data_IF_919065357893
#
_entry.id   IF_919065357893
#
_cell.length_a   1.000
_cell.length_b   1.000
_cell.length_c   1.000
_cell.angle_alpha   90.00
_cell.angle_beta   90.00
_cell.angle_gamma   90.00
#
_symmetry.space_group_name_H-M   'P 1'
#
loop_
_entity.id
_entity.type
_entity.pdbx_description
1 polymer ?
#
# COMPACT_ATOMS: atom_id res chain seq x y z
N UNK A 1 -7.36 -9.09 13.75
CA UNK A 1 -8.06 -8.60 12.50
C UNK A 1 -6.95 -8.76 11.75
N UNK A 2 -6.70 -8.89 10.14
CA UNK A 2 -5.28 -9.00 9.71
C UNK A 2 -4.33 -7.84 9.58
N UNK A 3 -3.34 -7.90 9.85
CA UNK A 3 -2.13 -6.88 9.83
C UNK A 3 -1.89 -6.50 8.21
N UNK A 4 -1.49 -5.66 7.87
CA UNK A 4 -1.08 -4.98 6.64
C UNK A 4 -0.20 -4.36 7.12
N UNK A 5 0.52 -3.95 5.88
CA UNK A 5 2.04 -3.30 5.86
C UNK A 5 1.42 -2.32 4.89
N UNK A 6 1.46 -0.85 5.16
CA UNK A 6 1.49 0.40 4.48
C UNK A 6 3.04 0.38 4.40
N UNK A 7 3.39 0.49 2.93
CA UNK A 7 4.44 0.97 2.67
C UNK A 7 4.57 2.35 1.37
N UNK A 8 5.10 3.01 1.32
CA UNK A 8 5.87 4.18 0.80
C UNK A 8 7.22 4.17 0.23
N UNK A 9 7.72 4.52 -0.89
CA UNK A 9 8.71 4.40 -1.08
C UNK A 9 9.66 5.48 -0.77
N UNK A 10 11.13 5.78 -0.81
CA UNK A 10 11.97 6.84 0.04
C UNK A 10 11.96 7.75 -1.37
N UNK A 11 11.72 8.72 -1.31
CA UNK A 11 11.53 9.85 -2.21
C UNK A 11 12.72 11.30 -2.12
N UNK A 12 13.95 10.98 -2.48
CA UNK A 12 14.76 12.50 -1.91
C UNK A 12 14.19 13.59 -2.05
N UNK A 13 14.66 14.10 -0.89
CA UNK A 13 13.77 15.35 -0.15
C UNK A 13 12.94 15.16 1.11
N UNK A 14 12.77 13.64 1.26
CA UNK A 14 11.32 12.97 1.97
C UNK A 14 12.13 13.03 3.42
N UNK A 15 11.66 13.72 4.30
CA UNK A 15 11.70 13.86 5.77
C UNK A 15 10.83 13.69 6.50
N UNK A 16 9.38 13.29 5.79
CA UNK A 16 8.09 12.54 6.39
C UNK A 16 7.18 12.40 5.88
N UNK A 17 6.47 11.16 6.26
CA UNK A 17 5.49 10.82 5.58
C UNK A 17 4.52 10.29 6.26
N UNK A 18 2.83 10.57 6.33
CA UNK A 18 2.02 10.57 6.72
C UNK A 18 1.13 9.68 6.09
N UNK A 19 0.22 8.84 6.48
CA UNK A 19 -1.43 8.59 5.59
C UNK A 19 -2.82 8.40 6.71
N UNK A 20 -3.41 8.57 5.44
CA UNK A 20 -4.64 8.34 6.06
C UNK A 20 -5.41 7.66 4.84
N UNK A 21 -6.64 7.10 5.53
CA UNK A 21 -7.66 6.16 4.76
C UNK A 21 -9.10 6.49 4.77
N UNK A 22 -9.66 5.67 3.95
CA UNK A 22 -11.44 5.70 3.89
C UNK A 22 -11.70 5.12 4.70
N UNK A 23 -11.06 4.01 5.32
CA UNK A 23 -11.76 3.16 6.77
C UNK A 23 -12.19 3.93 8.20
N UNK A 24 -11.47 5.43 8.76
CA UNK A 24 -11.81 6.05 9.21
C UNK A 24 -12.69 7.27 8.90
N UNK A 25 -13.70 6.96 7.66
CA UNK A 25 -13.46 8.61 6.65
C UNK A 25 -12.47 9.69 6.35
N UNK A 26 -11.10 9.40 6.56
CA UNK A 26 -10.20 10.23 6.06
C UNK A 26 -10.01 11.10 7.28
N UNK A 27 -10.26 10.73 8.72
CA UNK A 27 -10.39 11.58 9.92
C UNK A 27 -8.89 11.81 10.63
N UNK A 28 -8.20 10.80 10.51
CA UNK A 28 -6.76 10.13 11.39
C UNK A 28 -5.50 10.40 10.07
N UNK A 29 -5.04 11.30 10.73
CA UNK A 29 -3.56 11.50 9.57
C UNK A 29 -2.38 10.52 10.87
N UNK A 30 -1.76 9.01 9.87
CA UNK A 30 -0.90 8.47 11.16
C UNK A 30 0.66 8.38 10.38
N UNK A 31 1.50 8.97 11.23
CA UNK A 31 2.95 8.94 10.37
C UNK A 31 3.55 7.25 10.41
N UNK A 32 4.33 7.32 9.04
CA UNK A 32 4.77 6.65 8.99
C UNK A 32 6.32 6.38 9.38
N UNK A 33 7.18 5.19 9.73
CA UNK A 33 8.35 4.98 10.08
C UNK A 33 9.36 4.84 8.97
N UNK A 34 10.68 5.55 9.00
CA UNK A 34 11.12 4.90 7.88
C UNK A 34 12.48 4.20 8.34
N UNK A 35 11.99 3.31 7.37
CA UNK A 35 12.81 1.38 7.16
C UNK A 35 14.45 2.00 6.68
N UNK A 36 15.29 2.09 7.55
CA UNK A 36 16.68 2.53 6.95
C UNK A 36 17.46 1.28 5.97
N UNK A 37 16.65 0.14 6.41
CA UNK A 37 17.36 -0.87 5.65
C UNK A 37 16.95 -1.25 4.38
N UNK A 38 15.77 -1.18 4.25
CA UNK A 38 14.72 -1.24 3.55
C UNK A 38 14.38 -0.33 2.33
N UNK A 39 15.10 1.09 2.81
CA UNK A 39 15.08 2.27 2.31
C UNK A 39 13.32 2.47 2.37
N UNK A 40 12.59 2.35 2.56
CA UNK A 40 11.22 3.04 2.78
C UNK A 40 10.41 3.61 3.84
N UNK A 41 9.27 4.18 3.97
CA UNK A 41 8.89 3.68 4.70
C UNK A 41 7.18 3.26 4.79
N UNK A 42 7.20 2.66 6.11
CA UNK A 42 6.18 1.89 6.63
C UNK A 42 5.87 1.80 8.00
N UNK A 43 4.22 0.94 7.71
CA UNK A 43 3.69 1.05 9.02
C UNK A 43 2.61 -0.05 8.80
N UNK A 44 2.70 -0.68 9.73
CA UNK A 44 1.47 -2.02 10.50
C UNK A 44 0.35 -1.06 10.67
N UNK A 45 -1.23 -1.64 10.07
CA UNK A 45 -2.08 -1.73 10.01
C UNK A 45 -3.18 -2.58 10.21
N UNK A 46 -3.86 -2.57 11.26
CA UNK A 46 -5.27 -3.35 11.53
C UNK A 46 -6.27 -3.12 10.97
N UNK A 47 -7.01 -4.00 9.98
CA UNK A 47 -7.94 -3.47 8.71
C UNK A 47 -8.55 -4.88 8.94
N UNK A 48 -10.25 -4.45 8.80
CA UNK A 48 -11.64 -6.06 8.38
C UNK A 48 -11.06 -6.30 6.87
N UNK A 49 -11.40 -7.40 6.42
CA UNK A 49 -11.24 -7.45 5.11
C UNK A 49 -11.96 -6.75 4.59
N UNK A 50 -11.17 -6.32 2.84
CA UNK A 50 -12.04 -5.53 1.95
C UNK A 50 -11.34 -4.17 1.48
N UNK A 51 -12.05 -3.74 0.41
CA UNK A 51 -10.91 -2.87 -0.04
C UNK A 51 -11.13 -1.34 0.42
N UNK A 52 -10.05 -0.53 0.79
CA UNK A 52 -10.11 0.62 1.10
C UNK A 52 -8.86 1.12 0.22
N UNK A 53 -9.29 3.02 0.35
CA UNK A 53 -8.45 3.37 -0.44
C UNK A 53 -7.46 4.66 1.00
N UNK A 54 -6.37 4.72 0.48
CA UNK A 54 -5.13 5.45 0.82
C UNK A 54 -5.10 6.43 0.48
N UNK A 55 -3.98 7.53 1.16
CA UNK A 55 -3.19 8.84 0.60
C UNK A 55 -2.07 9.07 1.47
N UNK A 56 -1.02 9.56 0.77
CA UNK A 56 0.05 9.80 1.81
C UNK A 56 0.16 11.58 1.74
N UNK A 57 0.45 12.01 2.55
CA UNK A 57 0.92 13.60 2.65
C UNK A 57 2.53 13.16 3.27
N UNK A 58 3.11 13.84 2.38
CA UNK A 58 4.72 13.70 2.36
C UNK A 58 5.08 15.26 2.48
N UNK A 59 5.54 15.60 3.82
CA UNK A 59 6.78 16.35 3.85
C UNK A 59 5.49 17.66 4.36
N UNK A 60 4.56 17.41 5.24
CA UNK A 60 3.36 18.02 5.71
C UNK A 60 2.12 18.78 4.77
N UNK A 61 2.65 18.70 3.67
CA UNK A 61 2.07 19.78 2.29
C UNK A 61 1.51 19.25 1.13
N UNK A 62 2.09 17.71 1.27
CA UNK A 62 2.00 17.50 -0.74
C UNK A 62 1.26 16.11 -0.69
N UNK A 63 0.37 16.17 -0.81
CA UNK A 63 -0.59 14.67 -1.09
C UNK A 63 -0.16 14.23 -2.05
N UNK A 64 0.05 12.56 -1.96
CA UNK A 64 0.97 12.12 -3.45
C UNK A 64 -0.01 10.75 -3.45
N UNK A 65 0.37 9.78 -4.36
CA UNK A 65 -0.04 8.39 -4.67
C UNK A 65 1.28 7.59 -4.80
N UNK A 66 1.55 6.39 -4.59
CA UNK A 66 2.72 5.60 -4.92
C UNK A 66 2.57 4.74 -5.99
N UNK A 67 3.13 4.11 -6.73
CA UNK A 67 2.81 3.30 -7.87
C UNK A 67 3.36 1.93 -7.48
N UNK A 68 3.73 1.87 -5.99
CA UNK A 68 3.25 0.32 -5.39
C UNK A 68 2.28 -0.23 -5.15
N UNK A 69 1.20 0.65 -5.00
CA UNK A 69 0.48 0.14 -4.47
C UNK A 69 -0.68 0.61 -6.21
N UNK A 70 -1.97 -0.21 -6.36
CA UNK A 70 -3.01 0.38 -7.71
C UNK A 70 -3.77 1.80 -6.93
N UNK A 71 -3.50 2.49 -8.13
CA UNK A 71 -3.94 3.79 -7.97
C UNK A 71 -5.29 3.90 -8.23
N UNK A 72 -6.28 4.57 -7.92
CA UNK A 72 -7.98 5.21 -8.32
C UNK A 72 -7.39 6.46 -9.22
N UNK A 73 -7.48 6.74 -10.48
CA UNK A 73 -7.63 7.89 -10.96
C UNK A 73 -8.56 9.03 -10.16
N UNK A 74 -7.99 10.42 -10.38
CA UNK A 74 -9.08 11.47 -9.66
C UNK A 74 -10.28 11.51 -10.10
N UNK A 75 -11.33 11.75 -9.86
CA UNK A 75 -12.35 11.98 -10.25
C UNK A 75 -13.26 12.81 -9.22
N UNK A 76 -13.47 13.94 -9.69
CA UNK A 76 -13.89 15.51 -9.69
C UNK A 76 -12.83 15.29 -8.77
N UNK A 77 -13.44 16.37 -7.44
CA UNK A 77 -13.14 16.69 -6.48
C UNK A 77 -11.73 16.22 -5.13
N UNK A 78 -12.07 14.94 -5.41
CA UNK A 78 -11.29 13.98 -4.29
C UNK A 78 -9.75 13.64 -4.95
N UNK A 79 -9.64 13.90 -5.61
CA UNK A 79 -8.04 13.14 -6.34
C UNK A 79 -7.95 12.41 -5.96
N UNK A 80 -6.84 11.72 -7.04
CA UNK A 80 -6.06 10.15 -7.36
C UNK A 80 -5.90 9.51 -5.72
N UNK A 81 -6.21 8.61 -5.45
CA UNK A 81 -6.17 7.54 -4.17
C UNK A 81 -5.40 6.19 -4.44
N UNK A 82 -4.44 5.45 -3.63
CA UNK A 82 -4.10 4.38 -3.98
C UNK A 82 -5.21 3.22 -2.82
N UNK A 83 -5.25 2.41 -3.47
CA UNK A 83 -6.17 1.46 -3.23
C UNK A 83 -5.96 0.16 -2.49
N UNK A 84 -5.88 -0.31 -1.47
CA UNK A 84 -5.74 -1.52 -0.29
C UNK A 84 -6.82 -2.62 -0.57
N UNK A 85 -6.50 -3.69 -1.11
CA UNK A 85 -7.43 -4.48 -0.85
C UNK A 85 -6.49 -5.73 0.19
N UNK A 86 -7.45 -5.68 1.78
CA UNK A 86 -7.64 -6.56 2.63
C UNK A 86 -7.73 -7.88 2.19
N UNK A 87 -7.37 -9.21 2.64
CA UNK A 87 -7.89 -10.52 2.08
C UNK A 87 -7.46 -11.51 3.72
N UNK A 88 -8.75 -12.41 3.78
CA UNK A 88 -8.62 -13.75 4.99
C UNK A 88 -7.29 -14.48 3.94
N UNK A 89 -6.26 -14.31 4.85
CA UNK A 89 -5.63 -15.14 4.33
C UNK A 89 -6.08 -17.12 4.62
N UNK A 90 -6.37 -17.27 3.73
CA UNK A 90 -6.65 -18.73 3.02
C UNK A 90 -5.19 -19.38 3.43
N UNK A 91 -5.15 -20.83 4.54
CA UNK A 91 -4.07 -21.21 4.92
C UNK A 91 -4.23 -22.59 3.73
N UNK A 92 -3.86 -22.54 3.13
CA UNK A 92 -3.86 -23.71 1.82
C UNK A 92 -2.18 -23.22 1.33
N UNK A 93 -1.49 -24.38 1.42
CA UNK A 93 -0.44 -24.75 0.28
C UNK A 93 -0.26 -25.93 -0.13
N UNK A 94 -0.63 -25.30 -2.06
CA UNK A 94 -0.21 -25.83 -2.96
C UNK A 94 -0.19 -25.76 -4.23
N UNK A 95 1.62 -25.54 -4.82
CA UNK A 95 2.00 -25.23 -5.78
C UNK A 95 1.20 -25.43 -7.31
N UNK A 96 1.46 -24.47 -8.00
CA UNK A 96 1.54 -24.82 -9.22
C UNK A 96 1.73 -23.47 -10.37
N UNK A 97 2.88 -23.41 -10.78
CA UNK A 97 2.84 -22.64 -12.46
C UNK A 97 3.06 -20.99 -12.83
N UNK A 98 4.29 -20.63 -12.60
CA UNK A 98 5.03 -19.79 -13.16
C UNK A 98 4.51 -17.84 -13.29
N UNK A 99 5.23 -17.32 -12.48
CA UNK A 99 5.84 -16.86 -12.99
C UNK A 99 7.29 -15.99 -12.33
N UNK A 100 8.65 -15.62 -12.55
CA UNK A 100 9.35 -15.39 -12.20
C UNK A 100 9.67 -14.06 -12.01
N UNK A 101 9.74 -13.39 -10.51
CA UNK A 101 10.84 -12.23 -9.83
C UNK A 101 11.29 -12.75 -8.73
N UNK A 102 12.10 -13.66 -8.01
CA UNK A 102 12.30 -13.61 -6.70
C UNK A 102 13.63 -12.91 -6.36
N UNK A 103 12.98 -11.59 -5.00
CA UNK A 103 13.90 -11.22 -4.49
C UNK A 103 14.38 -12.29 -3.18
N UNK A 104 15.84 -12.68 -2.99
CA UNK A 104 15.87 -13.48 -2.45
C UNK A 104 16.01 -13.38 -0.55
N UNK A 105 14.96 -13.85 -0.01
CA UNK A 105 15.52 -13.29 1.56
C UNK A 105 15.06 -12.79 2.73
N UNK A 106 14.16 -11.97 3.24
CA UNK A 106 14.13 -12.15 4.79
C UNK A 106 12.00 -11.88 5.01
N UNK A 107 11.84 -13.04 5.77
CA UNK A 107 10.79 -13.20 6.55
C UNK A 107 9.50 -13.35 5.87
N UNK A 108 8.68 -13.99 5.36
CA UNK A 108 7.32 -14.20 5.16
C UNK A 108 5.75 -13.12 5.15
N UNK A 109 6.13 -12.20 4.14
CA UNK A 109 4.74 -11.41 4.11
C UNK A 109 4.94 -11.74 2.44
N UNK A 110 4.12 -12.14 1.64
CA UNK A 110 3.88 -12.37 0.67
C UNK A 110 2.89 -11.04 0.36
N UNK A 111 3.49 -10.30 -0.91
CA UNK A 111 2.57 -9.01 -1.95
C UNK A 111 1.71 -10.29 -2.46
N UNK A 112 0.60 -9.70 -1.94
CA UNK A 112 -0.93 -10.26 -2.37
C UNK A 112 -1.27 -9.08 -3.67
N UNK A 113 -1.27 -10.21 -4.99
CA UNK A 113 -1.20 -9.30 -6.56
C UNK A 113 -1.78 -8.26 -6.83
N UNK A 114 -0.70 -7.91 -7.66
CA UNK A 114 -0.84 -6.65 -8.19
C UNK A 114 -1.97 -7.13 -9.58
N UNK A 115 -2.77 -7.28 -9.48
CA UNK A 115 -4.03 -7.21 -10.97
C UNK A 115 -3.65 -5.56 -11.81
N UNK A 116 -3.11 -5.77 -12.63
CA UNK A 116 -3.23 -5.03 -14.21
C UNK A 116 -3.88 -5.68 -14.75
N UNK A 117 -5.09 -4.29 -14.63
CA UNK A 117 -6.47 -3.92 -15.04
C UNK A 117 -5.78 -4.18 -16.81
N UNK A 118 -5.57 -4.82 -17.37
CA UNK A 118 -5.57 -4.68 -18.80
C UNK A 118 -6.82 -4.40 -19.43
N UNK A 119 -7.39 -3.03 -20.04
CA UNK A 119 -8.14 -2.72 -20.82
C UNK A 119 -7.60 -2.99 -22.05
N UNK A 120 -8.87 -3.69 -22.85
CA UNK A 120 -8.08 -4.29 -24.39
C UNK A 120 -9.27 -3.16 -24.73
N UNK A 121 -9.04 -2.07 -25.69
CA UNK A 121 -9.34 -1.37 -27.40
C UNK A 121 -10.38 -2.50 -28.13
#
# INVERSE_FOLDING_TARGET
MPKFEVIFPNIKGTNQVKYCGSWDGWQKLTQLHFDQIRNIWIKDIELECGQFEIKFLRNTYDWVVTDLLAIRPAYGIEGPANIITVHKKHSDEQTSGTSLTTFPSLRKWHIIDITQASYSI
#
